data_IF_873296316342
#
_entry.id   IF_873296316342
#
_cell.length_a   1.000
_cell.length_b   1.000
_cell.length_c   1.000
_cell.angle_alpha   90.00
_cell.angle_beta   90.00
_cell.angle_gamma   90.00
#
_symmetry.space_group_name_H-M   'P 1'
#
loop_
_entity.id
_entity.type
_entity.pdbx_description
1 polymer ?
#
# COMPACT_ATOMS: atom_id res chain seq x y z
N UNK A 1 24.40 3.90 -7.22
CA UNK A 1 24.67 2.48 -6.53
C UNK A 1 23.41 1.59 -5.42
N UNK A 2 22.88 0.30 -6.44
CA UNK A 2 21.82 -0.54 -5.42
C UNK A 2 22.78 -1.68 -4.50
N UNK A 3 21.98 -1.20 -3.33
CA UNK A 3 22.69 -2.03 -2.24
C UNK A 3 22.16 -2.90 -1.97
N UNK A 4 22.45 -4.26 -2.15
CA UNK A 4 21.43 -5.22 -1.82
C UNK A 4 20.98 -5.21 0.23
N UNK A 5 19.78 -5.40 0.02
CA UNK A 5 18.81 -5.16 2.00
C UNK A 5 18.86 -7.03 1.74
N UNK A 6 19.35 -7.44 2.91
CA UNK A 6 19.58 -9.39 3.60
C UNK A 6 18.28 -9.47 3.40
N UNK A 7 18.18 -10.94 2.98
CA UNK A 7 16.59 -11.19 2.82
C UNK A 7 15.41 -11.16 4.09
N UNK A 8 16.15 -11.78 5.30
CA UNK A 8 16.08 -11.43 6.79
C UNK A 8 15.65 -10.06 7.15
N UNK A 9 16.58 -9.23 6.13
CA UNK A 9 16.00 -7.67 7.22
C UNK A 9 14.79 -7.24 6.37
N UNK A 10 14.87 -7.62 5.09
CA UNK A 10 13.64 -7.07 4.11
C UNK A 10 12.53 -7.77 4.18
N UNK A 11 12.29 -9.07 4.82
CA UNK A 11 11.30 -9.66 5.72
C UNK A 11 10.64 -8.65 6.93
N UNK A 12 11.77 -8.23 7.76
CA UNK A 12 11.63 -8.02 9.12
C UNK A 12 10.41 -6.70 8.96
N UNK A 13 11.68 -5.81 7.84
CA UNK A 13 11.14 -4.31 7.76
C UNK A 13 9.80 -4.60 6.97
N UNK A 14 9.37 -5.31 6.65
CA UNK A 14 7.52 -5.49 5.78
C UNK A 14 7.16 -5.54 6.86
N UNK A 15 7.37 -6.86 7.69
CA UNK A 15 6.58 -7.44 8.95
C UNK A 15 6.32 -5.93 9.70
N UNK A 16 7.42 -5.05 10.10
CA UNK A 16 7.00 -4.01 10.84
C UNK A 16 6.52 -3.24 10.70
N UNK A 17 6.57 -2.79 8.88
CA UNK A 17 5.43 -2.04 8.22
C UNK A 17 4.14 -2.40 8.49
N UNK A 18 3.24 -3.48 7.68
CA UNK A 18 2.27 -4.09 8.59
C UNK A 18 1.75 -3.96 9.76
N UNK A 19 2.50 -4.39 10.57
CA UNK A 19 2.04 -4.58 12.31
C UNK A 19 1.92 -2.72 12.46
N UNK A 20 2.78 -1.72 12.14
CA UNK A 20 2.46 -0.50 12.27
C UNK A 20 1.65 0.43 11.92
N UNK A 21 0.97 -0.05 10.57
CA UNK A 21 -0.36 0.41 9.93
C UNK A 21 -1.29 -1.00 10.25
N UNK A 22 -1.56 -1.74 11.34
CA UNK A 22 -2.39 -2.55 12.12
C UNK A 22 -3.26 -3.52 10.92
N UNK A 23 -2.49 -3.84 9.70
CA UNK A 23 -2.98 -4.80 9.25
C UNK A 23 -2.79 -5.85 9.36
N UNK A 24 -4.14 -6.98 9.80
CA UNK A 24 -3.97 -8.25 10.23
C UNK A 24 -3.33 -8.91 8.91
N UNK A 25 -2.31 -9.66 8.80
CA UNK A 25 -1.54 -10.63 8.13
C UNK A 25 -1.97 -11.66 8.91
N UNK A 26 -1.42 -12.82 7.44
CA UNK A 26 -0.74 -14.20 8.43
C UNK A 26 0.27 -14.14 7.16
N UNK A 27 1.45 -14.49 8.10
CA UNK A 27 2.80 -15.10 7.36
C UNK A 27 2.85 -15.97 6.72
N UNK A 28 3.26 -16.62 5.51
CA UNK A 28 3.08 -18.26 5.25
C UNK A 28 4.44 -18.06 3.63
N UNK A 29 5.36 -19.25 3.64
CA UNK A 29 6.21 -19.25 2.70
C UNK A 29 5.44 -20.33 1.51
N UNK A 30 5.25 -19.41 0.38
CA UNK A 30 4.84 -20.53 -1.05
C UNK A 30 6.03 -21.17 -1.02
N UNK A 31 7.22 -20.95 -1.35
CA UNK A 31 8.21 -21.47 -1.66
C UNK A 31 9.18 -21.36 -1.19
N UNK A 32 9.89 -22.26 0.20
CA UNK A 32 10.78 -22.47 0.67
C UNK A 32 12.02 -22.10 0.84
N UNK A 33 12.71 -21.14 1.19
CA UNK A 33 13.70 -20.33 1.49
C UNK A 33 14.04 -18.90 0.15
N UNK A 34 12.91 -19.24 -0.79
CA UNK A 34 12.94 -18.15 -1.56
C UNK A 34 12.43 -16.70 -1.65
N UNK A 35 10.97 -17.23 -0.70
CA UNK A 35 10.02 -16.18 -0.48
C UNK A 35 8.94 -16.28 0.89
N UNK A 36 8.61 -15.27 0.98
CA UNK A 36 7.74 -15.02 2.49
C UNK A 36 6.72 -14.13 1.69
N UNK A 37 5.25 -14.65 2.11
CA UNK A 37 4.00 -13.95 1.74
C UNK A 37 3.22 -13.53 3.14
N UNK A 38 3.24 -12.13 3.12
CA UNK A 38 2.11 -11.33 4.12
C UNK A 38 0.64 -11.53 3.44
N UNK A 39 -0.32 -11.87 3.87
CA UNK A 39 -1.60 -12.09 3.26
C UNK A 39 -2.05 -11.28 3.82
N UNK A 40 -3.04 -10.61 3.70
CA UNK A 40 -4.16 -9.94 4.34
C UNK A 40 -5.75 -10.21 3.46
N UNK A 41 -5.62 -11.03 3.66
CA UNK A 41 -7.30 -11.31 3.79
C UNK A 41 -8.77 -10.51 3.65
N UNK A 42 -8.59 -9.43 4.75
CA UNK A 42 -9.85 -8.51 4.51
C UNK A 42 -9.63 -7.45 3.22
N UNK A 43 -8.58 -6.98 2.88
CA UNK A 43 -7.91 -5.87 2.12
C UNK A 43 -7.60 -6.82 0.53
N UNK A 44 -7.85 -8.08 0.01
CA UNK A 44 -7.39 -8.81 -0.44
C UNK A 44 -5.94 -8.57 -1.66
N UNK A 45 -5.01 -8.35 -0.13
CA UNK A 45 -3.50 -7.91 -0.76
C UNK A 45 -2.59 -9.15 -0.52
N UNK A 46 -1.57 -9.02 -1.17
CA UNK A 46 -0.31 -10.07 -0.80
C UNK A 46 0.82 -9.41 -1.00
N UNK A 47 1.60 -8.82 0.06
CA UNK A 47 2.83 -8.63 -0.02
C UNK A 47 4.05 -9.95 -0.19
N UNK A 48 4.69 -9.63 -0.69
CA UNK A 48 5.92 -11.33 -1.35
C UNK A 48 7.31 -10.03 -0.90
N UNK A 49 7.71 -11.24 -0.13
CA UNK A 49 9.05 -10.60 -0.08
C UNK A 49 10.10 -11.59 -0.36
N UNK A 50 10.66 -11.65 -2.07
CA UNK A 50 11.95 -12.49 -2.81
C UNK A 50 12.79 -12.26 -2.70
N UNK A 51 13.30 -13.38 -3.58
CA UNK A 51 14.41 -13.18 -3.90
C UNK A 51 14.74 -12.88 -5.43
N UNK A 52 15.30 -11.64 -5.86
CA UNK A 52 14.91 -11.22 -7.70
C UNK A 52 15.52 -12.74 -8.00
N UNK A 53 16.35 -13.62 -7.94
CA UNK A 53 16.48 -14.88 -9.25
C UNK A 53 15.24 -15.50 -9.40
N UNK A 54 14.13 -15.55 -8.45
CA UNK A 54 12.97 -16.52 -7.89
C UNK A 54 11.57 -15.30 -8.34
N UNK A 55 11.88 -14.52 -9.37
CA UNK A 55 10.81 -14.18 -9.29
C UNK A 55 9.71 -14.73 -9.67
N UNK A 56 10.01 -14.90 -11.13
CA UNK A 56 9.23 -15.58 -11.94
C UNK A 56 8.53 -16.55 -11.61
N UNK A 57 9.23 -18.00 -10.92
CA UNK A 57 8.45 -19.04 -10.19
C UNK A 57 7.64 -18.53 -8.93
N UNK A 58 7.82 -17.55 -7.78
CA UNK A 58 6.83 -17.18 -7.30
C UNK A 58 6.00 -16.33 -7.72
N UNK A 59 6.26 -15.88 -8.53
CA UNK A 59 5.10 -14.69 -9.40
C UNK A 59 4.17 -15.80 -9.41
N UNK A 60 4.08 -16.65 -10.41
CA UNK A 60 3.33 -17.75 -10.64
C UNK A 60 2.77 -18.73 -10.10
N UNK A 61 3.31 -19.34 -8.77
CA UNK A 61 3.14 -19.94 -7.65
C UNK A 61 1.55 -19.56 -6.69
N UNK A 62 2.44 -18.05 -7.05
CA UNK A 62 1.53 -17.01 -5.91
C UNK A 62 -0.14 -16.17 -6.20
N UNK A 63 0.18 -16.89 -7.66
CA UNK A 63 -0.93 -15.87 -8.62
C UNK A 63 -1.64 -17.23 -8.65
N UNK A 64 -1.42 -18.66 -9.19
CA UNK A 64 -2.24 -19.43 -9.63
C UNK A 64 -3.10 -19.68 -7.83
N UNK A 65 -2.43 -19.37 -6.91
CA UNK A 65 -2.78 -19.90 -5.44
C UNK A 65 -4.09 -18.87 -4.86
N UNK A 66 -4.08 -17.79 -5.40
CA UNK A 66 -4.80 -16.62 -4.97
C UNK A 66 -5.25 -15.62 -5.86
N UNK A 67 -5.83 -15.87 -6.78
CA UNK A 67 -6.18 -15.19 -8.55
C UNK A 67 -6.77 -13.84 -8.95
N UNK A 68 -7.51 -13.62 -7.19
CA UNK A 68 -8.76 -12.54 -7.18
C UNK A 68 -7.30 -11.90 -6.29
N UNK A 69 -6.00 -11.19 -5.54
CA UNK A 69 -5.32 -10.76 -5.21
C UNK A 69 -4.98 -9.40 -5.68
N UNK A 70 -4.56 -8.56 -4.85
CA UNK A 70 -3.29 -7.44 -5.15
C UNK A 70 -2.09 -8.29 -4.54
N UNK A 71 -1.15 -7.97 -5.68
CA UNK A 71 0.10 -8.29 -5.57
C UNK A 71 0.73 -7.63 -5.27
N UNK A 72 1.79 -7.09 -4.31
CA UNK A 72 3.11 -6.21 -4.18
C UNK A 72 4.13 -7.20 -3.91
N UNK A 73 5.00 -7.21 -4.98
CA UNK A 73 6.52 -7.67 -5.01
C UNK A 73 7.58 -6.84 -4.22
N UNK A 74 8.51 -7.17 -3.06
CA UNK A 74 9.59 -6.38 -2.70
C UNK A 74 10.72 -7.55 -2.81
N UNK A 75 11.60 -7.40 -3.40
CA UNK A 75 12.89 -8.08 -4.01
C UNK A 75 13.81 -6.78 -2.78
N UNK A 76 15.11 -7.76 -2.69
CA UNK A 76 16.35 -7.47 -1.77
C UNK A 76 16.97 -6.56 -2.41
N UNK A 77 16.44 -5.68 -3.51
CA UNK A 77 17.44 -4.70 -4.55
C UNK A 77 16.13 -3.49 -4.59
N UNK A 78 15.12 -3.63 -4.00
CA UNK A 78 14.04 -2.48 -4.14
C UNK A 78 14.34 -1.63 -3.11
N UNK A 79 14.13 -0.58 -2.97
CA UNK A 79 13.65 1.03 -2.18
C UNK A 79 12.71 0.65 -1.14
N UNK A 80 12.86 0.57 0.07
CA UNK A 80 11.54 0.27 1.05
C UNK A 80 10.54 1.63 1.34
N UNK A 81 11.46 2.73 0.95
CA UNK A 81 10.55 3.78 0.92
C UNK A 81 9.53 3.36 -0.01
N UNK A 82 9.56 3.57 -1.63
CA UNK A 82 8.93 3.93 -2.84
C UNK A 82 7.97 2.09 -2.51
N UNK A 83 8.21 0.91 -2.07
CA UNK A 83 7.73 -0.37 -1.88
C UNK A 83 6.59 0.21 -0.37
N UNK A 84 7.13 0.27 0.16
CA UNK A 84 5.83 1.03 1.45
C UNK A 84 5.08 1.70 0.80
N UNK A 85 5.43 2.88 -0.13
CA UNK A 85 3.98 3.60 -0.23
C UNK A 85 3.40 2.61 -1.74
N UNK A 86 3.82 2.17 -2.46
CA UNK A 86 3.14 1.05 -2.88
C UNK A 86 2.25 0.17 -1.98
N UNK A 87 2.84 -0.62 -0.98
CA UNK A 87 1.99 -1.74 -0.31
C UNK A 87 0.74 -1.00 0.19
N UNK A 88 0.75 0.18 0.63
CA UNK A 88 -0.32 1.02 1.14
C UNK A 88 -0.99 1.60 -0.10
N UNK A 89 -0.91 1.77 -1.10
CA UNK A 89 -2.04 1.53 -2.24
C UNK A 89 -2.45 0.83 -2.58
N UNK A 90 -1.96 -0.46 -2.60
CA UNK A 90 -2.75 -1.55 -2.57
C UNK A 90 -3.24 -1.93 -1.69
N UNK A 91 -3.30 -1.79 0.05
CA UNK A 91 -4.28 -1.88 0.90
C UNK A 91 -5.55 -0.82 0.54
N UNK A 92 -5.11 0.30 0.45
CA UNK A 92 -6.26 1.48 0.47
C UNK A 92 -7.20 0.68 -1.00
N UNK A 93 -6.72 0.43 -2.19
CA UNK A 93 -7.84 0.11 -3.17
C UNK A 93 -8.71 -1.18 -2.29
N UNK A 94 -8.15 -1.50 -1.54
CA UNK A 94 -8.93 -3.26 -0.42
C UNK A 94 -9.69 -2.37 0.73
N UNK A 95 -9.74 -0.89 0.51
CA UNK A 95 -10.73 -0.05 1.79
C UNK A 95 -9.60 -0.22 3.26
N UNK A 96 -8.56 -0.64 3.20
CA UNK A 96 -7.60 -0.35 4.22
C UNK A 96 -8.21 1.60 4.91
N UNK A 97 -7.96 2.55 4.62
CA UNK A 97 -8.10 3.76 5.32
C UNK A 97 -9.61 4.02 5.88
N UNK A 98 -10.73 3.16 4.83
CA UNK A 98 -11.79 3.18 5.97
C UNK A 98 -11.74 2.48 6.78
N UNK A 99 -10.89 0.75 7.14
CA UNK A 99 -11.05 0.26 8.36
C UNK A 99 -10.09 0.86 8.80
N UNK A 100 -8.67 1.90 8.54
CA UNK A 100 -8.01 2.41 10.38
C UNK A 100 -8.97 3.62 10.70
N UNK A 101 -9.38 4.50 9.47
CA UNK A 101 -10.30 5.86 9.95
C UNK A 101 -11.63 5.26 11.09
N UNK A 102 -12.26 3.98 11.09
CA UNK A 102 -12.89 3.27 12.00
C UNK A 102 -12.85 2.90 13.00
N UNK A 103 -11.33 2.56 12.90
CA UNK A 103 -11.03 1.29 13.95
C UNK A 103 -10.05 1.82 14.84
N UNK A 104 -9.51 2.61 14.34
CA UNK A 104 -8.04 3.25 14.92
C UNK A 104 -8.00 4.56 14.47
N UNK A 105 -8.87 5.61 14.80
CA UNK A 105 -8.89 7.20 14.49
C UNK A 105 -7.88 7.70 14.75
N UNK A 106 -7.21 7.77 15.83
CA UNK A 106 -5.93 8.75 15.88
C UNK A 106 -4.97 8.40 15.10
N UNK A 107 -4.50 6.77 14.86
CA UNK A 107 -3.32 6.23 13.98
C UNK A 107 -3.86 7.03 12.40
N UNK A 108 -5.36 6.98 11.82
CA UNK A 108 -5.81 7.31 10.82
C UNK A 108 -5.28 8.83 10.97
N UNK A 109 -5.39 9.47 11.73
CA UNK A 109 -5.68 10.74 12.00
C UNK A 109 -4.23 11.59 11.67
N UNK A 110 -3.23 10.69 12.32
CA UNK A 110 -1.86 10.66 12.33
C UNK A 110 -1.02 10.40 10.86
N UNK A 111 -1.41 9.91 10.53
CA UNK A 111 -1.17 9.15 9.08
C UNK A 111 -1.84 9.99 7.86
N UNK A 112 -2.55 10.91 8.29
CA UNK A 112 -2.83 11.76 6.97
C UNK A 112 -2.18 12.90 7.16
N UNK A 113 -1.91 13.34 8.96
CA UNK A 113 -1.12 14.87 8.90
C UNK A 113 0.31 14.69 8.79
N UNK A 114 1.06 13.36 9.01
CA UNK A 114 2.46 13.32 8.48
C UNK A 114 3.13 13.34 7.28
N UNK A 115 1.90 13.90 6.28
CA UNK A 115 2.05 14.06 4.94
C UNK A 115 1.76 13.23 4.10
N UNK A 116 0.97 12.29 4.25
CA UNK A 116 0.77 10.77 3.60
C UNK A 116 -0.81 11.69 3.14
N UNK A 117 -1.79 12.22 3.86
CA UNK A 117 -2.69 13.04 2.61
C UNK A 117 -2.28 13.81 1.76
N UNK A 118 -0.87 14.22 1.86
CA UNK A 118 -1.00 15.11 0.17
C UNK A 118 -0.21 13.80 -1.10
N UNK A 119 0.27 12.70 0.08
CA UNK A 119 0.30 11.83 -1.31
C UNK A 119 -0.16 11.18 -1.93
N UNK A 120 -1.75 10.62 -0.77
CA UNK A 120 -3.22 10.08 -1.25
C UNK A 120 -3.40 10.79 -2.53
N UNK A 121 -3.52 12.30 -2.71
CA UNK A 121 -3.92 13.26 -3.95
C UNK A 121 -3.10 13.39 -4.84
N UNK A 122 -1.49 13.18 -4.51
CA UNK A 122 -0.81 13.30 -5.65
C UNK A 122 -1.11 12.28 -6.15
N UNK A 123 -1.04 10.86 -6.06
CA UNK A 123 -1.08 9.82 -6.33
C UNK A 123 -2.26 9.18 -7.00
N UNK A 124 -3.52 9.86 -6.78
CA UNK A 124 -4.61 9.81 -7.27
C UNK A 124 -4.85 10.86 -8.68
N UNK A 125 -4.18 12.10 -8.39
CA UNK A 125 -4.01 12.88 -9.98
C UNK A 125 -3.16 12.24 -10.60
N UNK A 126 -2.42 11.58 -10.20
CA UNK A 126 -1.27 10.47 -10.95
C UNK A 126 -1.78 9.37 -11.80
N UNK A 127 -2.98 8.51 -10.83
CA UNK A 127 -3.18 7.86 -11.67
C UNK A 127 -4.70 7.71 -12.45
N UNK A 128 -5.41 8.32 -12.06
CA UNK A 128 -7.04 9.50 -12.84
C UNK A 128 -6.23 9.79 -14.51
N UNK A 129 -5.39 10.87 -14.36
CA UNK A 129 -4.40 11.71 -15.21
C UNK A 129 -5.54 12.39 -15.70
N UNK A 130 -5.40 12.48 -16.96
CA UNK A 130 -6.43 13.79 -17.52
C UNK A 130 -8.04 12.55 -17.89
N UNK A 131 -8.33 11.72 -17.64
CA UNK A 131 -9.07 10.71 -18.30
C UNK A 131 -10.92 11.03 -18.05
N UNK A 132 -11.88 11.59 -18.87
CA UNK A 132 -12.56 12.17 -18.47
C UNK A 132 -13.75 11.74 -17.64
N UNK A 133 -13.58 10.19 -17.44
CA UNK A 133 -14.55 9.59 -17.23
C UNK A 133 -14.56 9.95 -15.42
N UNK A 134 -13.15 10.69 -15.09
CA UNK A 134 -12.65 11.06 -13.82
C UNK A 134 -12.68 12.64 -13.70
N UNK A 135 -13.25 13.33 -14.30
CA UNK A 135 -13.13 14.55 -14.43
C UNK A 135 -13.57 15.47 -13.38
N UNK A 136 -14.52 14.95 -12.56
CA UNK A 136 -14.83 15.19 -11.05
C UNK A 136 -14.18 15.02 -10.16
N UNK A 137 -13.61 13.91 -9.62
CA UNK A 137 -12.61 13.73 -8.74
C UNK A 137 -11.36 14.27 -9.04
N UNK A 138 -11.01 14.18 -10.41
CA UNK A 138 -9.55 15.67 -10.41
C UNK A 138 -10.21 16.73 -9.99
N UNK A 139 -11.12 17.17 -10.54
CA UNK A 139 -11.34 18.71 -10.21
C UNK A 139 -11.17 18.90 -8.30
N UNK A 140 -11.86 18.33 -7.84
CA UNK A 140 -11.84 17.80 -6.71
C UNK A 140 -10.58 17.97 -5.92
N UNK A 141 -10.14 16.71 -5.80
CA UNK A 141 -8.38 16.36 -6.04
C UNK A 141 -7.44 17.73 -5.87
N UNK A 142 -7.82 18.40 -7.44
CA UNK A 142 -6.70 19.75 -7.19
C UNK A 142 -7.19 20.62 -6.80
N UNK A 143 -8.44 20.92 -6.46
CA UNK A 143 -8.59 22.14 -5.32
C UNK A 143 -8.08 21.43 -3.30
N UNK A 144 -8.24 20.25 -3.84
CA UNK A 144 -7.58 19.88 -2.22
C UNK A 144 -6.21 20.17 -2.27
N UNK A 145 -5.22 20.30 -3.76
CA UNK A 145 -3.45 20.08 -3.31
C UNK A 145 -3.60 21.60 -2.82
N UNK A 146 -4.43 22.51 -2.59
CA UNK A 146 -4.52 24.06 -2.49
C UNK A 146 -4.39 24.13 -0.76
N UNK A 147 -5.39 23.16 -0.32
CA UNK A 147 -5.90 23.21 1.29
C UNK A 147 -5.06 22.43 2.09
N UNK A 148 -5.05 23.21 3.12
CA UNK A 148 -4.11 22.50 4.35
C UNK A 148 -5.26 21.07 4.85
N UNK A 149 -4.47 19.83 4.82
CA UNK A 149 -5.01 18.25 5.04
C UNK A 149 -5.68 18.57 5.84
N UNK A 150 -5.20 19.11 7.22
CA UNK A 150 -5.84 19.32 8.36
C UNK A 150 -7.54 19.94 8.37
N UNK A 151 -7.98 20.65 7.19
CA UNK A 151 -8.49 21.22 7.03
C UNK A 151 -9.84 20.46 6.40
N UNK A 152 -9.13 19.87 5.17
CA UNK A 152 -10.14 18.75 4.22
C UNK A 152 -10.45 17.31 5.37
N UNK A 153 -9.26 16.76 6.41
CA UNK A 153 -9.57 15.70 7.46
C UNK A 153 -10.62 16.37 8.48
N UNK A 154 -10.72 17.82 8.79
CA UNK A 154 -11.29 17.93 9.12
C UNK A 154 -12.79 18.18 8.93
N UNK A 155 -13.40 18.10 7.93
CA UNK A 155 -14.41 18.40 6.62
C UNK A 155 -15.07 17.12 6.34
N UNK A 156 -14.47 16.30 6.09
CA UNK A 156 -14.21 15.06 5.29
C UNK A 156 -13.24 13.93 5.15
N UNK A 157 -13.62 13.43 6.33
CA UNK A 157 -12.75 12.32 6.61
C UNK A 157 -12.54 11.29 5.71
N UNK A 158 -13.54 10.83 4.96
CA UNK A 158 -14.04 9.76 4.14
C UNK A 158 -13.37 10.14 2.43
N UNK A 159 -12.92 11.46 2.81
CA UNK A 159 -11.98 11.60 1.10
C UNK A 159 -10.99 11.04 1.16
N UNK A 160 -9.98 10.58 2.21
CA UNK A 160 -9.13 9.94 2.00
C UNK A 160 -9.20 7.93 1.87
N UNK A 161 -10.05 7.96 1.75
CA UNK A 161 -10.87 6.92 1.79
C UNK A 161 -10.47 5.34 0.55
N UNK A 162 -10.23 6.29 -0.47
CA UNK A 162 -10.74 5.31 -1.99
C UNK A 162 -9.10 5.28 -2.54
N UNK A 163 -8.38 4.21 -3.44
CA UNK A 163 -7.40 4.85 -4.20
C UNK A 163 -8.16 3.69 -5.51
N UNK A 164 -8.21 4.61 -6.38
CA UNK A 164 -8.09 4.18 -8.27
C UNK A 164 -6.88 3.00 -8.61
#
# INVERSE_FOLDING_TARGET
>A
MEVEIPFAEMEAEIAITLQSLRVPTKKVSVVPEASIQFISEGFGTIVSVINRADYGFVNKTVREQYPDYRYVYVSTYDSLIEKRDEIIWALMEGGFMTYIRENFHRQFQHLITDGFGNKIIRERLRRWGDKPMYKFLIEENTKAVDVPVTMVLATEPAFYDYMP
#
